data_IF_963302856993
#
_entry.id   IF_963302856993
#
_cell.length_a   1.000
_cell.length_b   1.000
_cell.length_c   1.000
_cell.angle_alpha   90.00
_cell.angle_beta   90.00
_cell.angle_gamma   90.00
#
_symmetry.space_group_name_H-M   'P 1'
#
loop_
_entity.id
_entity.type
_entity.pdbx_description
1 polymer ?
#
# COMPACT_ATOMS: atom_id res chain seq x y z
N UNK A 1 -16.15 -17.16 8.11
CA UNK A 1 -15.65 -17.45 6.90
C UNK A 1 -14.15 -17.54 7.14
N UNK A 2 -13.38 -19.08 6.76
CA UNK A 2 -12.71 -19.81 7.25
C UNK A 2 -11.32 -19.41 6.28
N UNK A 3 -10.05 -19.13 5.97
CA UNK A 3 -9.00 -18.77 5.18
C UNK A 3 -8.99 -19.89 4.21
N UNK A 4 -9.66 -21.10 4.03
CA UNK A 4 -9.61 -22.35 3.28
C UNK A 4 -10.53 -22.20 1.90
N UNK A 5 -11.29 -21.47 2.16
CA UNK A 5 -12.94 -21.07 1.53
C UNK A 5 -11.61 -19.88 -0.25
N UNK A 6 -10.56 -19.52 0.59
CA UNK A 6 -9.82 -18.25 -0.36
C UNK A 6 -9.22 -19.02 -1.43
N UNK A 7 -9.08 -20.58 -0.44
CA UNK A 7 -7.63 -21.31 -1.03
C UNK A 7 -7.95 -21.92 -2.95
N UNK A 8 -7.39 -21.13 -3.58
CA UNK A 8 -7.28 -21.92 -4.85
C UNK A 8 -7.37 -23.77 -4.72
N UNK A 9 -7.62 -24.12 -6.00
CA UNK A 9 -7.76 -25.68 -6.04
C UNK A 9 -6.29 -26.12 -6.13
N UNK A 10 -6.28 -27.73 -5.58
CA UNK A 10 -5.20 -28.12 -6.16
C UNK A 10 -4.28 -28.01 -7.37
N UNK A 11 -4.92 -27.95 -8.67
CA UNK A 11 -4.61 -27.99 -9.88
C UNK A 11 -3.92 -26.64 -10.22
N UNK A 12 -4.66 -25.64 -9.82
CA UNK A 12 -4.09 -24.09 -8.98
C UNK A 12 -2.97 -24.00 -8.75
N UNK A 13 -3.12 -24.46 -7.33
CA UNK A 13 -1.68 -24.93 -6.17
C UNK A 13 -0.66 -25.22 -7.02
N UNK A 14 -0.51 -26.37 -7.78
CA UNK A 14 0.40 -26.78 -8.71
C UNK A 14 0.78 -26.00 -9.75
N UNK A 15 0.17 -25.37 -10.82
CA UNK A 15 0.19 -24.29 -11.09
C UNK A 15 1.36 -23.27 -10.95
N UNK A 16 0.95 -22.64 -9.83
CA UNK A 16 1.35 -21.63 -8.95
C UNK A 16 2.83 -22.19 -8.41
N UNK A 17 3.05 -23.38 -7.72
CA UNK A 17 4.46 -24.27 -7.42
C UNK A 17 5.11 -23.90 -8.96
N UNK A 18 4.45 -24.46 -10.10
CA UNK A 18 5.27 -24.40 -11.19
C UNK A 18 5.71 -23.37 -11.88
N UNK A 19 5.29 -22.17 -12.00
CA UNK A 19 5.34 -20.39 -11.99
C UNK A 19 6.81 -20.34 -11.07
N UNK A 20 6.40 -20.74 -9.62
CA UNK A 20 7.41 -20.65 -8.89
C UNK A 20 8.99 -20.83 -8.86
N UNK A 21 8.89 -22.58 -9.23
CA UNK A 21 9.92 -23.26 -9.85
C UNK A 21 11.08 -22.32 -11.08
N UNK A 22 10.04 -22.05 -12.23
CA UNK A 22 10.27 -20.88 -13.47
C UNK A 22 11.31 -20.33 -12.90
N UNK A 23 10.42 -19.08 -11.83
CA UNK A 23 10.82 -17.88 -11.12
C UNK A 23 11.98 -18.39 -10.69
N UNK A 24 12.53 -19.54 -9.75
CA UNK A 24 13.34 -19.84 -9.40
C UNK A 24 14.96 -20.10 -9.57
N UNK A 25 14.25 -20.69 -10.83
CA UNK A 25 15.88 -21.33 -12.28
C UNK A 25 15.96 -19.98 -12.09
N UNK A 26 15.57 -18.60 -12.97
CA UNK A 26 15.87 -17.00 -13.15
C UNK A 26 16.55 -16.86 -11.98
N UNK A 27 16.19 -16.61 -10.67
CA UNK A 27 16.16 -15.99 -9.47
C UNK A 27 17.83 -16.10 -9.46
N UNK A 28 18.63 -17.35 -8.87
CA UNK A 28 20.05 -17.52 -8.70
C UNK A 28 20.79 -16.66 -9.88
N UNK A 29 20.11 -16.94 -11.11
CA UNK A 29 21.16 -16.20 -12.24
C UNK A 29 21.29 -14.59 -11.73
N UNK A 30 19.85 -13.70 -11.64
CA UNK A 30 19.39 -12.87 -11.00
C UNK A 30 20.23 -12.23 -9.90
N UNK A 31 20.35 -12.62 -8.66
CA UNK A 31 21.02 -12.86 -7.76
C UNK A 31 22.48 -12.79 -8.35
N UNK A 32 23.30 -13.39 -8.78
CA UNK A 32 24.49 -13.82 -9.23
C UNK A 32 25.09 -12.31 -9.89
N UNK A 33 23.97 -11.77 -10.67
CA UNK A 33 24.07 -10.51 -11.87
C UNK A 33 24.72 -9.53 -10.70
N UNK A 34 23.28 -9.66 -9.62
CA UNK A 34 23.23 -8.37 -8.91
C UNK A 34 24.81 -8.16 -7.99
N UNK A 35 25.09 -9.37 -7.55
CA UNK A 35 25.84 -9.28 -6.74
C UNK A 35 26.81 -8.97 -7.28
N UNK A 36 27.19 -9.40 -8.42
CA UNK A 36 28.80 -8.63 -8.93
C UNK A 36 28.66 -7.27 -9.95
N UNK A 37 27.39 -7.03 -10.20
CA UNK A 37 27.15 -5.65 -11.14
C UNK A 37 27.35 -4.68 -9.63
N UNK A 38 26.73 -4.34 -8.95
CA UNK A 38 27.46 -3.33 -7.50
C UNK A 38 28.27 -3.41 -6.85
N UNK A 39 28.98 -4.45 -6.47
CA UNK A 39 30.53 -3.83 -6.28
C UNK A 39 31.42 -3.40 -7.49
N UNK A 40 31.32 -4.21 -8.78
CA UNK A 40 32.07 -3.95 -10.22
C UNK A 40 31.58 -2.37 -10.40
N UNK A 41 30.18 -2.21 -10.50
CA UNK A 41 29.83 -0.79 -11.18
C UNK A 41 30.20 0.49 -9.91
N UNK A 42 29.65 0.44 -8.58
CA UNK A 42 30.38 1.41 -7.56
C UNK A 42 32.05 1.24 -7.45
N UNK A 43 32.43 0.27 -7.63
CA UNK A 43 34.21 -0.10 -7.40
C UNK A 43 35.00 0.98 -8.48
N UNK A 44 34.11 0.36 -9.57
CA UNK A 44 34.86 1.68 -11.22
C UNK A 44 34.45 2.87 -10.91
N UNK A 45 33.07 3.17 -10.29
CA UNK A 45 33.23 4.40 -10.32
C UNK A 45 33.53 5.34 -8.77
N UNK A 46 33.80 4.98 -7.97
CA UNK A 46 35.02 5.49 -6.96
C UNK A 46 36.13 5.10 -6.84
N UNK A 47 37.42 4.38 -8.19
CA UNK A 47 38.00 4.39 -8.66
C UNK A 47 39.00 5.52 -9.78
N UNK A 48 37.48 5.96 -10.41
CA UNK A 48 37.70 6.66 -11.37
C UNK A 48 37.59 8.27 -10.58
N UNK A 49 36.58 8.44 -9.05
CA UNK A 49 36.34 9.55 -8.38
C UNK A 49 38.09 10.07 -8.01
N UNK A 50 38.55 8.86 -7.30
CA UNK A 50 39.66 8.92 -6.52
C UNK A 50 41.00 9.38 -7.37
N UNK A 51 41.18 8.73 -8.82
CA UNK A 51 41.62 9.21 -9.81
C UNK A 51 41.80 10.68 -10.41
N UNK A 52 40.71 11.28 -10.29
CA UNK A 52 40.06 12.39 -11.09
C UNK A 52 40.76 13.50 -10.06
N UNK A 53 40.18 13.23 -8.49
CA UNK A 53 40.49 13.96 -7.23
C UNK A 53 42.16 13.83 -7.20
N UNK A 54 42.47 12.84 -7.39
CA UNK A 54 44.27 12.94 -7.91
C UNK A 54 44.57 13.92 -8.97
N UNK A 55 44.20 13.72 -10.16
CA UNK A 55 44.82 15.05 -10.53
C UNK A 55 44.68 16.18 -10.49
N UNK A 56 43.22 16.41 -9.94
CA UNK A 56 42.97 17.78 -9.14
C UNK A 56 43.90 18.40 -8.49
N UNK A 57 44.32 17.55 -7.76
CA UNK A 57 45.26 18.07 -7.03
C UNK A 57 46.98 18.25 -7.19
N UNK A 58 46.73 17.69 -8.64
CA UNK A 58 48.40 18.20 -9.40
C UNK A 58 48.26 19.57 -9.54
N UNK A 59 46.91 20.04 -9.60
CA UNK A 59 47.00 21.84 -9.95
C UNK A 59 46.14 22.54 -9.08
N UNK A 60 45.84 21.79 -8.04
CA UNK A 60 45.58 22.83 -6.56
C UNK A 60 46.45 23.28 -6.32
N UNK A 61 46.33 24.60 -5.54
CA UNK A 61 47.35 24.90 -4.73
C UNK A 61 47.54 24.32 -3.06
N UNK A 62 48.50 23.70 -2.98
CA UNK A 62 48.98 22.96 -1.83
C UNK A 62 47.66 23.13 -0.10
N UNK A 63 47.58 24.82 -0.35
CA UNK A 63 45.97 24.79 1.08
C UNK A 63 45.07 24.51 0.88
N UNK A 64 44.56 23.79 -0.89
CA UNK A 64 43.30 23.91 -0.98
C UNK A 64 42.99 22.40 -1.69
N UNK A 65 43.99 21.50 -1.69
CA UNK A 65 44.43 20.03 -1.83
C UNK A 65 42.94 19.01 -1.27
N UNK A 66 42.26 18.54 -2.48
CA UNK A 66 41.72 17.56 -1.94
C UNK A 66 40.00 18.31 -1.59
N UNK A 67 39.95 19.59 -0.82
CA UNK A 67 39.17 20.25 -0.98
C UNK A 67 38.39 21.67 -2.04
N UNK A 68 39.37 21.85 -2.40
CA UNK A 68 39.17 22.50 -3.46
C UNK A 68 37.63 22.52 -4.37
N UNK A 69 37.05 23.61 -4.98
CA UNK A 69 35.91 24.17 -5.32
C UNK A 69 35.76 22.59 -6.63
N UNK A 70 36.59 22.32 -7.31
CA UNK A 70 36.35 21.17 -8.20
C UNK A 70 36.11 19.46 -7.56
N UNK A 71 36.67 19.29 -6.12
CA UNK A 71 36.96 18.45 -5.38
C UNK A 71 35.00 18.29 -5.16
N UNK A 72 34.77 19.16 -4.48
CA UNK A 72 32.98 19.35 -3.99
C UNK A 72 32.47 19.02 -5.10
N UNK A 73 32.17 19.47 -5.98
CA UNK A 73 31.59 19.55 -7.08
C UNK A 73 31.62 17.44 -7.98
N UNK A 74 33.01 17.15 -7.66
CA UNK A 74 33.44 15.49 -8.10
C UNK A 74 32.83 14.90 -7.09
N UNK A 75 32.83 14.98 -5.98
CA UNK A 75 32.25 14.12 -5.01
C UNK A 75 30.43 14.12 -5.05
N UNK A 76 30.02 15.01 -5.40
CA UNK A 76 28.22 15.32 -5.12
C UNK A 76 28.29 15.10 -6.43
N UNK A 77 28.67 14.88 -8.02
CA UNK A 77 28.56 14.21 -9.05
C UNK A 77 28.58 12.87 -8.79
N UNK A 78 29.64 12.62 -8.34
CA UNK A 78 29.85 11.22 -7.87
C UNK A 78 28.69 10.25 -6.93
N UNK A 79 28.36 11.00 -5.95
CA UNK A 79 27.28 10.45 -5.06
C UNK A 79 25.87 10.32 -6.03
N UNK A 80 25.49 11.13 -6.73
CA UNK A 80 24.56 11.37 -7.55
C UNK A 80 24.56 9.82 -8.99
N UNK A 81 25.90 9.89 -9.40
CA UNK A 81 26.25 8.59 -10.41
C UNK A 81 26.37 7.48 -9.48
N UNK A 82 26.50 7.25 -8.71
CA UNK A 82 26.76 5.83 -7.53
C UNK A 82 24.79 5.84 -7.13
N UNK A 83 24.12 6.45 -6.79
CA UNK A 83 22.96 6.38 -7.22
C UNK A 83 22.07 5.97 -8.53
N UNK A 84 22.43 6.20 -9.39
CA UNK A 84 22.11 6.16 -10.37
C UNK A 84 22.84 4.30 -11.24
N UNK A 85 23.89 3.99 -10.58
CA UNK A 85 24.93 3.02 -11.17
C UNK A 85 24.18 1.98 -10.03
N UNK A 86 23.87 1.83 -9.41
CA UNK A 86 23.42 1.45 -8.33
C UNK A 86 21.81 1.36 -8.06
N UNK A 87 20.95 1.42 -9.10
CA UNK A 87 19.49 1.53 -9.21
C UNK A 87 19.99 0.44 -10.79
N UNK A 88 21.02 1.11 -11.95
CA UNK A 88 21.05 -0.25 -12.76
C UNK A 88 21.72 -1.44 -12.73
N UNK A 89 22.43 -1.35 -11.37
CA UNK A 89 22.89 -2.80 -11.17
C UNK A 89 21.89 -3.72 -10.68
N UNK A 90 20.98 -3.48 -10.10
CA UNK A 90 19.77 -4.02 -9.45
C UNK A 90 18.66 -4.02 -10.40
N UNK A 91 18.60 -3.54 -11.53
CA UNK A 91 17.64 -3.68 -12.36
C UNK A 91 17.33 -5.23 -13.04
N UNK A 92 17.99 -6.13 -12.68
CA UNK A 92 17.99 -8.00 -13.32
C UNK A 92 17.36 -8.28 -12.47
N UNK A 93 17.35 -8.08 -11.10
CA UNK A 93 16.40 -8.77 -9.91
C UNK A 93 14.95 -7.73 -9.76
N UNK A 94 14.54 -6.99 -10.02
CA UNK A 94 13.66 -5.93 -9.57
C UNK A 94 12.79 -6.09 -10.98
N UNK A 95 13.16 -6.12 -12.28
CA UNK A 95 12.24 -6.84 -13.46
C UNK A 95 11.91 -7.77 -13.33
N UNK A 96 12.99 -9.42 -12.67
CA UNK A 96 12.47 -10.61 -12.81
C UNK A 96 11.17 -10.61 -11.54
N UNK A 97 11.57 -10.23 -10.48
CA UNK A 97 10.62 -9.56 -9.60
C UNK A 97 9.27 -9.36 -10.14
N UNK A 98 8.93 -7.79 -10.80
CA UNK A 98 8.17 -7.68 -11.31
C UNK A 98 6.98 -7.72 -12.18
N UNK A 99 8.27 -8.95 -13.45
CA UNK A 99 7.31 -10.15 -14.40
C UNK A 99 6.89 -11.04 -13.85
N UNK A 100 7.50 -11.84 -12.78
CA UNK A 100 7.03 -12.63 -12.00
C UNK A 100 5.52 -12.39 -11.32
N UNK A 101 5.48 -11.08 -10.61
CA UNK A 101 4.10 -10.18 -10.03
C UNK A 101 2.96 -10.39 -11.11
N UNK A 102 3.69 -9.91 -11.90
CA UNK A 102 2.50 -9.83 -13.35
C UNK A 102 2.42 -10.82 -13.79
N UNK A 103 2.20 -11.70 -13.43
CA UNK A 103 2.13 -13.18 -13.91
C UNK A 103 1.22 -14.10 -12.49
N UNK A 104 1.50 -13.64 -11.46
CA UNK A 104 1.49 -14.92 -10.25
C UNK A 104 0.44 -13.54 -9.90
N UNK A 105 -0.17 -12.55 -9.46
CA UNK A 105 -0.94 -11.89 -9.12
C UNK A 105 -2.38 -12.51 -9.92
N UNK A 106 -2.81 -11.96 -10.94
CA UNK A 106 -3.96 -12.45 -12.03
C UNK A 106 -4.24 -14.15 -11.62
N UNK A 107 -3.43 -14.68 -11.24
CA UNK A 107 -3.65 -16.29 -10.95
C UNK A 107 -3.98 -16.79 -9.94
N UNK A 108 -3.43 -16.31 -8.66
CA UNK A 108 -3.16 -16.45 -7.24
C UNK A 108 -4.94 -15.43 -6.65
N UNK A 109 -5.66 -14.72 -7.58
CA UNK A 109 -6.62 -14.04 -7.64
C UNK A 109 -7.85 -14.63 -8.48
N UNK A 110 -7.59 -16.24 -8.83
CA UNK A 110 -8.46 -16.53 -9.81
C UNK A 110 -10.01 -16.65 -8.87
N UNK A 111 -10.32 -16.83 -7.52
CA UNK A 111 -11.45 -16.23 -7.34
C UNK A 111 -12.25 -15.04 -7.77
N UNK A 112 -11.55 -14.16 -8.06
CA UNK A 112 -12.19 -12.87 -8.38
C UNK A 112 -12.63 -12.69 -9.68
N UNK A 113 -14.03 -12.53 -10.05
CA UNK A 113 -14.26 -12.72 -11.50
C UNK A 113 -13.39 -11.10 -12.20
N UNK A 114 -13.09 -11.33 -13.45
CA UNK A 114 -12.67 -9.92 -14.42
C UNK A 114 -11.84 -9.04 -13.65
N UNK A 115 -10.56 -10.58 -13.06
CA UNK A 115 -9.60 -9.76 -12.41
C UNK A 115 -8.44 -9.03 -13.66
N UNK A 116 -8.16 -7.90 -12.96
CA UNK A 116 -7.54 -6.85 -13.75
C UNK A 116 -6.08 -6.37 -12.30
N UNK A 117 -5.08 -6.46 -13.06
CA UNK A 117 -3.76 -5.92 -12.46
C UNK A 117 -3.32 -4.90 -12.75
N UNK A 118 -2.66 -3.85 -12.46
CA UNK A 118 -1.71 -2.82 -12.63
C UNK A 118 -1.36 -2.57 -11.66
N UNK A 119 0.46 -1.36 -12.14
CA UNK A 119 1.38 -1.07 -11.47
C UNK A 119 1.59 0.08 -11.69
N UNK A 120 2.19 0.89 -10.71
CA UNK A 120 2.14 2.07 -10.67
C UNK A 120 1.34 3.04 -11.53
N UNK A 121 0.08 3.37 -11.29
CA UNK A 121 -0.94 3.87 -11.72
C UNK A 121 -1.63 4.42 -11.07
N UNK A 122 -2.53 5.55 -11.19
CA UNK A 122 -3.64 6.31 -10.49
C UNK A 122 -4.52 5.29 -10.38
N UNK A 123 -5.04 4.67 -9.26
CA UNK A 123 -6.20 4.22 -8.94
C UNK A 123 -7.74 4.85 -9.46
N UNK A 124 -8.54 4.25 -9.84
CA UNK A 124 -10.05 5.11 -10.80
C UNK A 124 -10.82 5.31 -9.70
N UNK A 125 -10.88 5.17 -8.37
CA UNK A 125 -11.79 5.16 -7.17
C UNK A 125 -10.98 6.51 -6.54
N UNK A 126 -9.28 6.49 -6.31
CA UNK A 126 -8.84 7.51 -5.35
C UNK A 126 -9.63 8.85 -5.49
N UNK A 127 -10.08 9.19 -6.70
CA UNK A 127 -10.11 10.51 -6.46
C UNK A 127 -11.88 11.13 -5.82
N UNK A 128 -12.50 9.75 -5.29
CA UNK A 128 -13.96 9.45 -4.77
C UNK A 128 -13.18 9.26 -3.60
N UNK A 129 -12.37 9.17 -3.02
CA UNK A 129 -12.12 8.91 -1.76
C UNK A 129 -12.03 10.34 -0.77
N UNK A 130 -13.03 10.18 0.39
CA UNK A 130 -13.29 11.45 1.22
C UNK A 130 -11.89 12.24 1.70
N UNK A 131 -11.34 12.97 1.60
CA UNK A 131 -10.43 13.46 2.16
C UNK A 131 -10.34 13.31 3.68
N UNK A 132 -11.65 13.41 4.27
CA UNK A 132 -12.09 13.52 5.59
C UNK A 132 -11.10 11.91 6.21
N UNK A 133 -11.07 10.97 5.54
CA UNK A 133 -10.57 9.67 5.61
C UNK A 133 -9.34 9.45 6.03
N UNK A 134 -8.38 9.95 5.12
CA UNK A 134 -7.24 9.82 5.17
C UNK A 134 -6.61 10.80 5.54
N UNK A 135 -6.71 12.21 5.36
CA UNK A 135 -5.99 13.71 6.10
C UNK A 135 -5.49 14.34 4.59
N UNK A 136 -4.55 15.51 5.64
CA UNK A 136 -4.20 16.42 4.19
C UNK A 136 -2.85 15.50 3.73
N UNK A 137 -2.85 15.53 2.41
CA UNK A 137 -2.00 15.23 2.12
C UNK A 137 -1.27 15.82 1.04
N UNK A 138 0.22 16.21 0.27
CA UNK A 138 0.56 16.58 -1.05
C UNK A 138 1.31 15.91 -2.21
N UNK A 139 1.98 14.36 -1.49
CA UNK A 139 2.38 13.62 -2.73
C UNK A 139 1.67 12.03 -2.46
N UNK A 140 1.59 11.20 -3.36
CA UNK A 140 0.94 10.45 -3.52
C UNK A 140 1.77 9.49 -4.60
N UNK A 141 1.32 8.05 -4.20
CA UNK A 141 2.13 7.35 -4.32
C UNK A 141 1.41 5.70 -4.50
N UNK A 142 1.03 5.01 -5.74
CA UNK A 142 0.28 3.89 -5.56
C UNK A 142 1.47 2.68 -6.31
N UNK A 143 1.38 1.21 -5.73
CA UNK A 143 2.02 0.58 -5.82
C UNK A 143 1.38 -0.60 -7.06
N UNK A 144 0.89 -1.68 -6.07
CA UNK A 144 0.13 -2.47 -7.06
C UNK A 144 -1.58 -2.64 -6.39
N UNK A 145 -2.15 -2.48 -8.11
CA UNK A 145 -3.34 -2.53 -8.04
C UNK A 145 -4.29 -3.74 -8.68
N UNK A 146 -5.23 -4.13 -7.94
CA UNK A 146 -6.30 -5.16 -8.57
C UNK A 146 -7.65 -4.43 -8.45
N UNK A 147 -8.20 -5.57 -9.39
CA UNK A 147 -9.67 -4.63 -9.68
C UNK A 147 -10.67 -5.72 -10.46
N UNK A 148 -11.95 -5.92 -9.76
CA UNK A 148 -12.80 -7.16 -10.40
C UNK A 148 -13.89 -7.07 -9.62
N UNK A 149 -14.50 -8.35 -9.48
CA UNK A 149 -15.68 -8.63 -8.99
C UNK A 149 -16.02 -9.79 -7.71
N UNK A 150 -15.93 -9.30 -6.89
CA UNK A 150 -15.86 -10.24 -5.43
C UNK A 150 -17.74 -10.57 -5.45
N UNK A 151 -17.77 -11.59 -5.38
CA UNK A 151 -19.66 -12.01 -4.16
C UNK A 151 -20.68 -11.06 -5.38
N UNK A 152 -20.23 -10.97 -6.99
CA UNK A 152 -21.22 -10.30 -7.43
C UNK A 152 -20.96 -8.51 -7.54
N UNK A 153 -20.19 -8.14 -6.92
CA UNK A 153 -19.58 -6.57 -6.75
C UNK A 153 -18.76 -5.92 -7.12
N UNK A 154 -18.48 -5.36 -7.46
CA UNK A 154 -17.06 -4.16 -8.27
C UNK A 154 -16.41 -3.62 -7.14
N UNK A 155 -15.00 -3.89 -7.35
CA UNK A 155 -13.76 -3.24 -6.31
C UNK A 155 -12.58 -2.96 -6.67
N UNK A 156 -12.23 -2.11 -6.54
CA UNK A 156 -10.79 -2.03 -6.88
C UNK A 156 -10.01 -1.63 -5.34
N UNK A 157 -8.98 -2.56 -5.60
CA UNK A 157 -7.82 -2.59 -4.07
C UNK A 157 -6.52 -1.84 -4.80
N UNK A 158 -6.01 -1.78 -3.84
CA UNK A 158 -4.81 -0.94 -4.27
C UNK A 158 -3.48 -0.17 -3.15
N UNK A 159 -2.68 -0.72 -3.08
CA UNK A 159 -1.25 0.18 -2.35
C UNK A 159 -1.17 1.32 -2.35
N UNK A 160 -1.50 1.98 -1.35
CA UNK A 160 -1.43 3.93 -1.12
C UNK A 160 -0.19 4.04 -0.12
N UNK A 161 0.60 4.85 -1.10
CA UNK A 161 1.54 5.66 0.73
C UNK A 161 1.10 7.45 0.05
N UNK A 162 0.47 7.90 0.89
CA UNK A 162 0.57 9.22 1.33
C UNK A 162 1.18 10.18 1.88
N UNK A 163 1.65 11.30 1.56
CA UNK A 163 2.85 11.85 2.26
C UNK A 163 2.35 13.24 2.59
N UNK A 164 2.54 14.39 3.87
CA UNK A 164 2.44 15.53 3.73
C UNK A 164 3.92 16.15 4.12
N UNK A 165 3.95 17.40 3.43
CA UNK A 165 5.61 17.99 3.26
C UNK A 165 6.34 17.77 2.43
N UNK A 166 7.70 18.51 2.67
CA UNK A 166 8.86 18.13 1.15
C UNK A 166 10.19 18.20 2.48
N UNK A 167 10.75 17.31 1.21
CA UNK A 167 11.97 17.19 2.36
C UNK A 167 12.08 16.43 3.90
N UNK A 168 13.20 17.51 4.32
CA UNK A 168 13.41 16.58 5.76
C UNK A 168 12.15 16.85 6.64
N UNK A 169 10.99 17.38 6.05
CA UNK A 169 9.84 17.58 7.05
C UNK A 169 9.13 16.89 6.52
N UNK A 170 8.82 15.68 5.47
CA UNK A 170 7.99 14.99 5.34
C UNK A 170 7.45 14.30 5.79
N UNK A 171 6.07 13.57 6.51
CA UNK A 171 5.59 12.89 7.50
C UNK A 171 4.92 11.76 6.71
N UNK A 172 4.16 10.43 6.30
CA UNK A 172 3.61 9.90 6.08
C UNK A 172 2.57 9.74 6.91
N UNK A 173 1.53 10.10 6.22
CA UNK A 173 0.28 10.52 6.76
C UNK A 173 -1.05 8.76 6.24
N UNK A 174 -0.49 8.06 5.77
CA UNK A 174 -1.12 6.83 5.52
C UNK A 174 -0.22 5.90 4.23
N UNK A 175 -0.01 4.61 5.41
CA UNK A 175 0.66 3.79 4.30
C UNK A 175 0.18 2.48 4.46
N UNK A 176 -0.59 1.65 3.27
CA UNK A 176 -0.90 0.35 3.48
C UNK A 176 -1.79 0.13 2.07
N UNK A 177 -3.22 -0.42 2.49
CA UNK A 177 -4.06 -1.08 1.69
C UNK A 177 -5.22 0.14 1.58
N UNK A 178 -5.97 0.41 0.15
CA UNK A 178 -7.11 0.76 0.16
C UNK A 178 -7.79 0.14 -0.51
N UNK A 179 -9.14 -0.21 -0.22
CA UNK A 179 -10.08 -1.01 -1.11
C UNK A 179 -11.86 -0.27 -1.20
N UNK A 180 -11.33 -0.09 -2.30
CA UNK A 180 -12.94 0.56 -2.65
C UNK A 180 -13.87 -0.08 -3.21
N UNK A 181 -15.22 -0.82 -3.09
CA UNK A 181 -16.29 -1.05 -3.53
C UNK A 181 -17.34 -0.34 -3.12
N UNK A 182 -18.55 -1.01 -4.21
CA UNK A 182 -19.79 -0.67 -4.74
C UNK A 182 -20.84 -0.85 -3.36
N UNK A 183 -21.56 0.08 -2.33
CA UNK A 183 -22.28 0.09 -1.25
C UNK A 183 -23.70 -0.59 -1.61
N UNK A 184 -24.39 -1.64 -0.75
CA UNK A 184 -25.87 -1.61 -1.46
C UNK A 184 -26.74 -1.09 -1.77
N UNK A 185 -26.62 0.21 -0.71
CA UNK A 185 -27.57 0.79 -0.75
C UNK A 185 -26.75 2.56 -0.72
N UNK A 186 -26.65 3.46 -1.42
CA UNK A 186 -26.59 4.96 -1.23
C UNK A 186 -26.57 5.30 0.29
N UNK A 187 -25.13 5.46 0.76
CA UNK A 187 -25.27 6.58 1.73
C UNK A 187 -25.85 7.97 1.60
N UNK A 188 -26.41 8.47 1.89
CA UNK A 188 -26.98 10.09 2.11
C UNK A 188 -26.33 11.11 2.72
N UNK A 189 -25.09 10.85 2.06
CA UNK A 189 -24.21 11.92 2.98
C UNK A 189 -22.29 11.17 2.63
N UNK A 190 -21.95 11.68 3.81
CA UNK A 190 -20.28 10.98 3.73
C UNK A 190 -20.63 10.55 5.38
N UNK A 191 -20.02 9.75 5.35
CA UNK A 191 -19.71 8.66 6.93
C UNK A 191 -17.99 8.29 7.01
N UNK A 192 -18.00 8.69 8.26
CA UNK A 192 -16.22 7.84 8.49
C UNK A 192 -16.07 7.68 9.81
N UNK A 193 -15.52 6.54 9.61
CA UNK A 193 -14.79 6.01 10.78
C UNK A 193 -13.15 5.71 10.97
N UNK A 194 -12.90 7.11 11.42
CA UNK A 194 -11.37 6.80 11.76
C UNK A 194 -10.78 6.73 12.89
N UNK A 195 -9.33 6.14 13.17
CA UNK A 195 -9.09 6.09 14.60
C UNK A 195 -8.61 7.73 15.19
N UNK A 196 -9.25 7.35 16.37
CA UNK A 196 -9.26 8.14 17.58
C UNK A 196 -7.87 8.98 18.08
N UNK A 197 -7.42 10.08 17.16
CA UNK A 197 -6.63 10.56 16.98
C UNK A 197 -6.27 12.26 17.67
N UNK A 198 -5.34 12.86 17.99
CA UNK A 198 -6.18 14.54 18.42
C UNK A 198 -5.28 15.26 17.14
N UNK A 199 -3.84 13.78 16.38
CA UNK A 199 -4.06 15.20 14.87
C UNK A 199 -5.44 15.04 14.08
N UNK A 200 -5.73 14.09 13.89
CA UNK A 200 -7.33 13.69 12.86
C UNK A 200 -7.79 14.71 13.51
N UNK A 201 -8.39 14.80 14.92
CA UNK A 201 -9.16 16.23 15.45
C UNK A 201 -8.63 17.45 14.74
N UNK A 202 -7.62 17.68 15.08
CA UNK A 202 -7.25 18.92 14.24
C UNK A 202 -7.12 19.81 12.61
N UNK A 203 -6.73 18.10 11.63
CA UNK A 203 -7.04 18.20 10.36
C UNK A 203 -8.39 18.76 10.63
N UNK A 204 -9.23 17.78 11.25
CA UNK A 204 -11.22 18.04 10.37
C UNK A 204 -11.49 19.68 11.20
N UNK A 205 -11.42 19.65 12.00
CA UNK A 205 -11.27 21.15 12.29
C UNK A 205 -10.89 22.68 11.57
N UNK A 206 -10.21 21.98 10.65
CA UNK A 206 -9.05 23.04 10.02
C UNK A 206 -9.67 23.15 8.72
N UNK A 207 -10.12 21.34 7.88
CA UNK A 207 -10.85 21.40 6.36
C UNK A 207 -12.25 21.47 6.44
N UNK A 208 -13.05 20.81 7.32
CA UNK A 208 -14.52 20.20 7.96
C UNK A 208 -15.12 21.24 8.72
N UNK A 209 -14.48 22.48 9.15
CA UNK A 209 -15.32 23.20 10.03
C UNK A 209 -16.56 23.74 9.74
N UNK A 210 -17.69 22.90 10.37
CA UNK A 210 -19.10 23.22 9.88
C UNK A 210 -19.91 22.16 9.24
N UNK A 211 -19.31 21.04 8.64
CA UNK A 211 -19.86 20.20 8.13
C UNK A 211 -20.12 18.99 8.90
N UNK A 212 -19.09 18.39 9.29
CA UNK A 212 -19.37 16.93 10.03
C UNK A 212 -19.28 17.21 11.63
N UNK A 213 -20.26 16.21 12.04
CA UNK A 213 -20.97 16.19 13.44
C UNK A 213 -20.12 14.79 13.73
N UNK A 214 -19.94 15.04 14.96
CA UNK A 214 -19.29 13.78 15.75
C UNK A 214 -20.52 12.81 16.36
N UNK A 215 -20.75 11.36 15.85
CA UNK A 215 -21.24 10.45 16.69
C UNK A 215 -20.74 9.72 17.62
N UNK A 216 -21.29 8.52 18.55
CA UNK A 216 -21.09 7.87 19.54
C UNK A 216 -21.79 6.70 18.92
N UNK A 217 -21.16 5.29 18.68
CA UNK A 217 -21.37 4.13 18.37
C UNK A 217 -22.00 3.23 19.95
N UNK A 218 -22.10 3.92 20.90
CA UNK A 218 -22.86 3.65 22.21
C UNK A 218 -21.91 2.46 22.31
N UNK A 219 -20.84 1.98 22.21
CA UNK A 219 -19.69 1.21 22.78
C UNK A 219 -18.71 1.59 23.33
N UNK A 220 -18.42 1.38 24.75
CA UNK A 220 -17.28 2.30 25.21
C UNK A 220 -15.77 1.58 24.07
N UNK A 221 -15.44 0.67 23.60
CA UNK A 221 -15.08 0.04 23.33
C UNK A 221 -14.14 0.48 21.90
N UNK A 222 -15.08 0.56 21.22
CA UNK A 222 -15.47 1.68 19.63
C UNK A 222 -14.97 2.91 19.74
N UNK A 223 -15.96 3.60 20.70
CA UNK A 223 -15.60 4.79 20.93
C UNK A 223 -14.55 5.42 21.53
N UNK A 224 -13.61 4.48 22.32
CA UNK A 224 -12.42 4.68 22.63
C UNK A 224 -11.36 4.76 21.40
N UNK A 225 -11.49 3.89 20.95
CA UNK A 225 -10.53 3.79 19.83
C UNK A 225 -11.16 4.28 17.83
N UNK A 226 -12.66 4.60 18.05
CA UNK A 226 -12.53 5.18 16.73
C UNK A 226 -13.42 7.09 17.11
N UNK A 227 -13.87 7.34 16.26
CA UNK A 227 -13.75 8.47 16.14
C UNK A 227 -14.56 8.34 14.48
N UNK A 228 -15.95 8.54 15.06
CA UNK A 228 -17.27 8.45 13.74
C UNK A 228 -17.32 10.08 13.40
N UNK A 229 -17.61 10.45 12.52
CA UNK A 229 -18.05 11.94 11.94
C UNK A 229 -18.77 11.87 10.34
N UNK A 230 -19.99 11.90 10.67
CA UNK A 230 -21.18 12.46 9.59
C UNK A 230 -21.35 13.59 9.23
N UNK A 231 -21.84 13.94 7.96
CA UNK A 231 -22.29 15.20 7.36
C UNK A 231 -24.45 14.84 7.63
N UNK A 232 -24.33 13.81 7.74
CA UNK A 232 -25.72 13.33 8.26
C UNK A 232 -26.18 12.29 9.47
N UNK A 233 -26.30 12.80 10.56
CA UNK A 233 -26.63 12.14 11.77
C UNK A 233 -27.48 11.31 11.57
N UNK A 234 -29.03 11.32 10.84
CA UNK A 234 -30.09 10.73 11.01
C UNK A 234 -29.53 9.51 10.35
N UNK A 235 -29.09 9.56 8.89
CA UNK A 235 -28.37 8.34 8.54
C UNK A 235 -27.70 7.77 9.19
N UNK A 236 -26.70 8.29 9.40
CA UNK A 236 -25.21 7.39 10.02
C UNK A 236 -25.51 6.97 11.20
N UNK A 237 -26.52 6.94 12.14
CA UNK A 237 -26.78 6.91 14.27
C UNK A 237 -27.19 5.14 13.79
N UNK A 238 -28.17 4.62 12.90
CA UNK A 238 -28.34 3.39 12.53
C UNK A 238 -27.11 2.48 12.52
N UNK A 239 -26.21 2.78 11.10
CA UNK A 239 -25.42 2.31 11.24
C UNK A 239 -24.34 2.15 11.87
N UNK A 240 -24.26 3.19 12.85
CA UNK A 240 -22.82 3.34 13.52
C UNK A 240 -23.38 2.66 15.13
N UNK A 241 -24.32 2.87 15.59
CA UNK A 241 -24.53 1.85 16.80
C UNK A 241 -25.01 0.59 16.63
N UNK A 242 -25.08 -0.19 14.93
CA UNK A 242 -25.72 -1.20 14.61
C UNK A 242 -24.39 -2.12 13.68
N UNK A 243 -24.70 -2.21 12.69
CA UNK A 243 -23.74 -3.05 11.68
C UNK A 243 -22.65 -2.81 11.71
N UNK A 244 -22.23 -1.08 11.29
CA UNK A 244 -20.98 -0.99 11.19
C UNK A 244 -19.91 -1.15 12.44
N UNK A 245 -21.06 -1.13 13.85
CA UNK A 245 -20.00 -1.31 14.78
C UNK A 245 -19.62 -2.79 15.05
N UNK A 246 -20.26 -3.36 14.68
CA UNK A 246 -20.37 -5.14 14.70
C UNK A 246 -19.32 -5.57 13.45
N UNK A 247 -19.14 -4.66 12.35
CA UNK A 247 -18.04 -4.73 11.40
C UNK A 247 -16.68 -4.14 11.60
N UNK A 248 -16.56 -3.34 12.59
CA UNK A 248 -15.37 -2.85 13.39
C UNK A 248 -14.79 -3.38 14.71
N UNK A 249 -15.87 -3.76 15.49
CA UNK A 249 -15.34 -4.97 16.42
C UNK A 249 -14.34 -6.07 15.84
N UNK A 250 -15.25 -7.05 14.76
CA UNK A 250 -14.61 -7.97 14.43
C UNK A 250 -13.24 -7.77 13.29
N UNK A 251 -12.95 -6.21 12.89
CA UNK A 251 -11.99 -5.87 11.73
C UNK A 251 -10.74 -5.61 13.49
N UNK A 252 -11.25 -5.23 14.35
CA UNK A 252 -10.52 -5.06 15.04
C UNK A 252 -9.70 -6.15 16.06
N UNK A 253 -10.89 -7.44 16.13
CA UNK A 253 -10.07 -8.56 16.52
C UNK A 253 -9.09 -9.36 15.53
N UNK A 254 -9.26 -8.86 14.12
CA UNK A 254 -8.78 -9.75 12.85
C UNK A 254 -7.11 -8.47 12.74
N UNK A 255 -7.01 -7.09 12.51
CA UNK A 255 -6.50 -6.54 12.62
C UNK A 255 -5.83 -5.80 13.55
N UNK A 256 -4.60 -5.90 14.55
CA UNK A 256 -4.30 -5.57 16.22
C UNK A 256 -3.29 -4.23 15.83
N UNK A 257 -3.02 -4.01 15.23
CA UNK A 257 -1.88 -2.88 14.95
C UNK A 257 -2.29 -1.78 14.47
N UNK A 258 -3.12 -1.11 13.41
CA UNK A 258 -3.89 -0.12 13.50
C UNK A 258 -4.68 -0.04 13.08
N UNK A 259 -5.61 0.69 13.99
CA UNK A 259 -7.31 0.63 13.32
C UNK A 259 -7.59 0.67 12.07
N UNK A 260 -8.80 -0.12 11.46
CA UNK A 260 -8.86 0.28 9.89
C UNK A 260 -9.70 1.34 9.98
N UNK A 261 -10.11 1.69 8.60
CA UNK A 261 -10.80 3.04 8.31
C UNK A 261 -11.79 3.11 7.53
N UNK A 262 -12.79 3.31 8.04
CA UNK A 262 -13.98 3.27 6.39
C UNK A 262 -14.25 4.47 6.30
N UNK A 263 -15.03 4.71 5.16
CA UNK A 263 -15.83 5.81 4.19
C UNK A 263 -16.78 5.60 3.60
N UNK A 264 -18.11 5.78 3.82
CA UNK A 264 -19.30 5.72 2.91
C UNK A 264 -19.50 6.97 2.39
N UNK A 265 -19.66 7.07 1.45
CA UNK A 265 -19.77 8.29 0.25
C UNK A 265 -20.50 8.40 -0.75
N UNK A 266 -22.19 8.63 -0.78
CA UNK A 266 -23.27 7.76 -1.88
C UNK A 266 -22.83 6.65 -1.79
N UNK A 267 -22.64 5.78 -3.12
CA UNK A 267 -22.86 4.18 -3.68
C UNK A 267 -21.04 3.88 -3.29
N UNK A 268 -20.44 4.56 -2.78
CA UNK A 268 -18.97 4.54 -2.77
C UNK A 268 -18.66 4.01 -1.42
N UNK A 269 -18.17 2.92 -0.92
CA UNK A 269 -17.25 2.72 -0.01
C UNK A 269 -15.93 2.27 -0.10
N UNK A 270 -15.26 2.61 1.01
CA UNK A 270 -14.10 2.44 1.38
C UNK A 270 -13.74 1.94 2.60
N UNK A 271 -12.43 1.19 2.61
CA UNK A 271 -12.05 0.45 3.34
C UNK A 271 -10.55 0.79 3.65
N UNK A 272 -9.84 1.00 4.15
CA UNK A 272 -8.13 1.67 4.49
C UNK A 272 -7.85 0.76 5.76
N UNK A 273 -6.65 -0.07 5.21
CA UNK A 273 -5.97 -1.18 6.32
C UNK A 273 -4.44 -0.44 6.31
N UNK A 274 -4.50 0.52 7.05
CA UNK A 274 -2.85 0.88 7.39
C UNK A 274 -1.87 -0.28 7.90
N UNK A 275 -1.18 -0.48 7.47
CA UNK A 275 -0.03 -1.38 7.01
C UNK A 275 1.31 -0.78 6.95
N UNK A 276 2.33 -1.26 7.57
CA UNK A 276 4.08 -0.36 6.95
C UNK A 276 4.55 -1.27 6.06
N UNK A 277 3.98 -2.10 5.72
CA UNK A 277 4.99 -3.14 4.76
C UNK A 277 4.04 -3.48 3.64
N UNK A 278 4.38 -3.37 2.39
CA UNK A 278 3.63 -3.45 1.03
C UNK A 278 3.28 -5.18 1.18
N UNK A 279 1.58 -4.85 0.70
CA UNK A 279 0.88 -6.52 0.83
C UNK A 279 1.93 -7.65 -0.08
N UNK A 280 2.05 -6.82 -1.69
CA UNK A 280 1.69 -8.04 -2.44
C UNK A 280 3.25 -8.17 -2.78
N UNK A 281 4.40 -7.99 -1.43
CA UNK A 281 5.74 -7.85 -1.38
C UNK A 281 6.39 -9.39 -1.70
N UNK A 282 6.80 -9.33 -2.53
CA UNK A 282 7.77 -10.76 -2.58
C UNK A 282 8.76 -10.40 -1.97
N UNK A 283 9.65 -11.89 -1.22
CA UNK A 283 10.78 -11.64 -0.83
C UNK A 283 12.02 -11.21 -1.55
N UNK A 284 13.05 -11.02 -0.64
CA UNK A 284 14.17 -10.12 -1.35
C UNK A 284 14.89 -11.58 -2.66
N UNK A 285 15.38 -10.89 -3.75
CA UNK A 285 16.05 -11.55 -4.92
C UNK A 285 17.36 -12.95 -4.11
N UNK A 286 17.57 -12.80 -2.85
CA UNK A 286 18.73 -13.78 -1.95
C UNK A 286 18.09 -14.71 -1.24
N UNK A 287 16.65 -14.70 -1.25
CA UNK A 287 15.50 -15.70 -0.33
C UNK A 287 15.32 -16.30 -1.33
N UNK A 288 15.01 -17.66 -1.08
CA UNK A 288 14.09 -18.39 -2.14
C UNK A 288 12.63 -18.24 -1.65
N UNK A 289 12.01 -18.17 -3.13
CA UNK A 289 10.61 -18.01 -2.78
C UNK A 289 9.90 -19.62 -2.40
N UNK A 290 8.68 -19.12 -1.89
CA UNK A 290 7.68 -20.84 -0.88
C UNK A 290 6.30 -20.46 -1.21
N UNK A 291 5.69 -21.60 -1.42
CA UNK A 291 4.52 -21.28 -1.68
C UNK A 291 3.68 -20.98 -0.09
N UNK A 292 3.85 -21.95 0.47
CA UNK A 292 3.30 -21.32 1.74
C UNK A 292 3.53 -20.50 2.52
N UNK A 293 5.02 -20.33 2.71
CA UNK A 293 5.44 -19.19 3.64
C UNK A 293 5.35 -17.66 2.61
N UNK A 294 5.21 -17.31 1.31
CA UNK A 294 4.87 -16.40 0.71
C UNK A 294 3.82 -15.75 -0.19
N UNK A 295 2.95 -17.42 -0.66
CA UNK A 295 1.92 -17.08 -1.49
C UNK A 295 0.82 -17.35 -1.18
N UNK A 296 0.59 -18.33 0.08
CA UNK A 296 -0.49 -18.84 0.85
C UNK A 296 -1.01 -17.38 1.51
N UNK A 297 -0.50 -16.38 2.38
CA UNK A 297 -0.63 -16.02 3.30
C UNK A 297 -1.20 -14.55 2.58
N UNK A 298 -1.00 -14.37 1.58
CA UNK A 298 -1.74 -13.23 0.28
C UNK A 298 -2.74 -13.61 -0.16
N UNK A 299 -3.08 -14.72 -0.53
CA UNK A 299 -4.19 -15.26 -0.61
C UNK A 299 -5.08 -15.13 0.34
N UNK A 300 -4.83 -15.70 1.30
CA UNK A 300 -5.61 -15.60 3.11
C UNK A 300 -5.90 -14.26 3.21
N UNK A 301 -4.86 -13.45 3.39
CA UNK A 301 -5.06 -11.91 3.88
C UNK A 301 -6.05 -11.65 2.37
N UNK A 302 -5.84 -11.24 1.27
CA UNK A 302 -6.54 -10.67 0.19
C UNK A 302 -7.94 -11.40 0.64
N UNK A 303 -8.31 -13.08 0.79
CA UNK A 303 -9.61 -13.06 1.26
C UNK A 303 -9.96 -12.56 2.07
N UNK A 304 -9.33 -12.27 3.14
CA UNK A 304 -10.54 -11.92 4.35
C UNK A 304 -10.48 -10.05 4.64
N UNK A 305 -9.53 -9.53 3.32
CA UNK A 305 -9.86 -7.95 3.08
C UNK A 305 -11.21 -7.84 2.54
N UNK A 306 -11.72 -8.80 1.31
CA UNK A 306 -12.64 -8.87 0.09
C UNK A 306 -13.73 -9.20 1.08
N UNK A 307 -13.99 -10.38 2.48
CA UNK A 307 -14.66 -10.65 2.59
C UNK A 307 -15.12 -9.70 3.81
N UNK A 308 -13.89 -8.60 4.84
CA UNK A 308 -14.43 -7.44 5.37
C UNK A 308 -15.05 -6.58 4.40
N UNK A 309 -14.88 -6.25 3.09
CA UNK A 309 -15.46 -5.41 2.66
C UNK A 309 -16.31 -5.39 1.92
N UNK A 310 -17.14 -7.12 1.87
CA UNK A 310 -18.32 -7.57 1.87
C UNK A 310 -19.13 -7.03 3.00
N UNK A 311 -18.38 -7.30 4.02
CA UNK A 311 -19.53 -7.35 5.54
C UNK A 311 -19.30 -5.86 5.78
N UNK A 312 -18.56 -4.87 5.19
CA UNK A 312 -19.02 -3.72 5.32
C UNK A 312 -19.93 -2.93 4.14
N UNK A 313 -19.48 -3.59 3.20
CA UNK A 313 -20.56 -3.31 2.00
C UNK A 313 -22.31 -3.62 2.33
N UNK A 314 -22.63 -4.66 3.32
CA UNK A 314 -23.89 -5.04 3.79
C UNK A 314 -24.26 -3.96 5.02
N UNK A 315 -23.06 -3.01 5.40
CA UNK A 315 -23.30 -2.55 6.73
C UNK A 315 -24.12 -0.70 6.14
N UNK A 316 -24.02 -0.23 4.89
CA UNK A 316 -24.80 0.60 4.18
C UNK A 316 -26.62 0.56 3.64
N UNK A 317 -26.63 -0.65 3.81
CA UNK A 317 -28.53 -0.91 3.97
C UNK A 317 -28.93 -1.22 5.86
N UNK A 318 -30.17 -0.35 5.36
CA UNK A 318 -31.15 -0.55 6.48
C UNK A 318 -31.64 -1.77 6.51
N UNK A 319 -31.97 -2.08 8.43
CA UNK A 319 -32.15 -3.29 8.53
C UNK A 319 -33.84 -4.11 7.58
N UNK A 320 -34.27 -3.51 6.74
CA UNK A 320 -35.37 -4.25 6.14
C UNK A 320 -35.18 -4.70 4.73
N UNK A 321 -33.79 -4.44 4.25
CA UNK A 321 -33.44 -4.61 2.84
C UNK A 321 -32.06 -5.47 2.24
N UNK A 322 -32.20 -6.81 3.60
CA UNK A 322 -31.24 -8.16 3.39
C UNK A 322 -31.41 -8.88 2.57
#
# INVERSE_FOLDING_TARGET
>A
MEAAEFMPDEAVVAGIRKNIEIYEAGRASACRQVRWRVPVFLGLLLVFVVLVAWLFNKVADVNEQWFSTPHVFLYAGGFFAALLLYFLAIRPATRLQQSFRDTLLPIIFGFIRDVRYQHSVTPNSFDRLPRAVVGAFNRQSFDDIVSGRYEDFPFELYEAELRQGSGKGSSTVFKGVIVAFETIAPFPGILVATRRSNAVVGFFRGIFAGKMQELSSGDPLLDGDYEFRTDNVAAAQPLVSGRLAQALKWLHETWRDDPARVALNGSDGFLLLPQPKNFFELPAISVPLDYTKHIAPMIADMGAILATAALVRKTGATDGEA
#
